data_IF_947880449751
#
_entry.id   IF_947880449751
#
_cell.length_a   1.000
_cell.length_b   1.000
_cell.length_c   1.000
_cell.angle_alpha   90.00
_cell.angle_beta   90.00
_cell.angle_gamma   90.00
#
_symmetry.space_group_name_H-M   'P 1'
#
loop_
_entity.id
_entity.type
_entity.pdbx_description
1 polymer ?
#
# COMPACT_ATOMS: atom_id res chain seq x y z
N UNK A 1 -8.92 -19.45 -0.36
CA UNK A 1 -9.03 -18.65 -1.57
C UNK A 1 -8.01 -17.55 -1.34
N UNK A 2 -7.35 -17.24 -2.01
CA UNK A 2 -6.94 -15.42 -1.87
C UNK A 2 -7.71 -14.32 -1.82
N UNK A 3 -7.28 -13.69 -0.96
CA UNK A 3 -8.38 -12.14 -1.21
C UNK A 3 -8.17 -11.20 -1.59
N UNK A 4 -8.55 -10.55 -2.77
CA UNK A 4 -8.06 -9.56 -2.99
C UNK A 4 -7.73 -8.14 -1.84
N UNK A 5 -6.96 -7.89 -2.00
CA UNK A 5 -6.22 -6.68 -0.65
C UNK A 5 -6.06 -5.40 -1.06
N UNK A 6 -5.10 -5.18 -2.64
CA UNK A 6 -5.06 -3.96 -3.60
C UNK A 6 -5.05 -3.90 -4.84
N UNK A 7 -5.46 -3.41 -5.40
CA UNK A 7 -5.37 -3.34 -7.09
C UNK A 7 -5.00 -1.72 -7.51
N UNK A 8 -3.97 -1.61 -8.12
CA UNK A 8 -2.96 -0.19 -8.83
C UNK A 8 -4.05 0.40 -9.85
N UNK A 9 -3.97 -0.83 -10.64
CA UNK A 9 -4.23 -0.74 -12.44
C UNK A 9 -6.01 -0.27 -12.05
N UNK A 10 -6.65 -0.43 -10.98
CA UNK A 10 -8.38 -0.50 -10.82
C UNK A 10 -8.24 1.25 -10.49
N UNK A 11 -7.39 1.56 -9.36
CA UNK A 11 -7.53 2.53 -8.78
C UNK A 11 -7.45 4.07 -9.73
N UNK A 12 -6.32 3.63 -11.09
CA UNK A 12 -6.00 4.75 -11.81
C UNK A 12 -6.99 4.26 -12.65
N UNK A 13 -7.58 3.50 -13.41
CA UNK A 13 -8.51 3.36 -14.34
C UNK A 13 -10.18 4.21 -13.88
N UNK A 14 -9.98 4.31 -12.36
CA UNK A 14 -11.50 5.02 -11.80
C UNK A 14 -11.23 6.84 -12.35
N UNK A 15 -9.99 7.63 -12.79
CA UNK A 15 -10.23 8.76 -12.90
C UNK A 15 -9.35 9.25 -14.12
N UNK A 16 -10.08 10.05 -14.63
CA UNK A 16 -9.00 10.41 -15.87
C UNK A 16 -7.92 11.54 -16.02
N UNK A 17 -8.32 12.00 -14.52
CA UNK A 17 -7.61 13.57 -14.43
C UNK A 17 -6.13 13.34 -13.69
N UNK A 18 -5.03 13.98 -14.44
CA UNK A 18 -3.34 13.74 -14.12
C UNK A 18 -3.41 13.95 -12.89
N UNK A 19 -3.76 14.86 -12.01
CA UNK A 19 -3.65 15.32 -10.94
C UNK A 19 -3.97 14.04 -9.82
N UNK A 20 -4.84 13.09 -9.95
CA UNK A 20 -5.80 12.07 -9.20
C UNK A 20 -4.59 11.01 -9.41
N UNK A 21 -4.19 10.95 -10.64
CA UNK A 21 -3.64 9.64 -11.26
C UNK A 21 -2.04 9.91 -9.96
N UNK A 22 -1.22 11.36 -10.51
CA UNK A 22 -0.39 11.64 -9.63
C UNK A 22 -0.50 11.44 -8.28
N UNK A 23 -1.50 11.50 -7.54
CA UNK A 23 -1.53 11.23 -5.97
C UNK A 23 -2.14 9.95 -5.73
N UNK A 24 -2.78 9.06 -6.79
CA UNK A 24 -2.55 7.35 -6.42
C UNK A 24 -1.07 7.16 -6.29
N UNK A 25 -0.47 7.76 -7.83
CA UNK A 25 0.83 6.81 -7.62
C UNK A 25 2.08 7.18 -6.43
N UNK A 26 1.58 8.56 -6.15
CA UNK A 26 2.29 8.56 -4.58
C UNK A 26 1.95 7.81 -3.89
N UNK A 27 0.39 7.62 -3.58
CA UNK A 27 0.02 6.97 -2.36
C UNK A 27 0.66 5.18 -2.28
N UNK A 28 0.50 4.94 -3.64
CA UNK A 28 0.86 3.36 -3.77
C UNK A 28 2.29 3.16 -3.69
N UNK A 29 3.08 4.37 -4.61
CA UNK A 29 4.51 3.98 -4.20
C UNK A 29 5.56 4.27 -2.49
N UNK A 30 4.57 5.34 -1.67
CA UNK A 30 4.56 5.26 -0.50
C UNK A 30 4.60 3.94 0.45
N UNK A 31 3.04 3.14 -0.14
CA UNK A 31 2.64 1.86 0.44
C UNK A 31 3.87 0.45 0.25
N UNK A 32 4.27 0.58 -0.97
CA UNK A 32 5.13 -0.55 -1.47
C UNK A 32 6.25 -0.27 -1.42
N UNK A 33 6.97 1.19 -0.93
CA UNK A 33 8.16 1.11 -0.15
C UNK A 33 7.68 0.27 1.30
N UNK A 34 7.53 1.15 1.94
CA UNK A 34 7.17 0.62 3.42
C UNK A 34 6.88 -0.81 3.55
N UNK A 35 6.01 -1.47 2.89
CA UNK A 35 5.66 -2.85 2.59
C UNK A 35 7.38 -3.96 2.44
N UNK A 36 7.82 -3.41 1.02
CA UNK A 36 9.29 -3.84 0.57
C UNK A 36 10.24 -3.81 1.33
N UNK A 37 10.23 -2.75 2.69
CA UNK A 37 11.35 -2.03 3.47
C UNK A 37 10.92 -3.00 4.61
N UNK A 38 9.83 -3.56 5.13
CA UNK A 38 9.40 -4.20 6.07
C UNK A 38 9.49 -5.55 6.29
N UNK A 39 9.85 -6.12 4.82
CA UNK A 39 8.99 -7.65 4.60
C UNK A 39 8.05 -7.78 4.54
N UNK A 40 7.18 -7.21 4.21
CA UNK A 40 6.16 -7.26 4.61
C UNK A 40 5.08 -8.06 3.41
N UNK A 41 5.27 -7.95 1.88
CA UNK A 41 5.58 -8.73 0.82
C UNK A 41 6.24 -9.31 0.03
N UNK A 42 5.58 -10.09 -0.51
CA UNK A 42 6.58 -11.22 -0.75
C UNK A 42 6.62 -10.78 -2.56
N UNK A 43 6.50 -10.75 -3.48
CA UNK A 43 6.19 -9.80 -4.91
C UNK A 43 7.27 -8.99 -4.94
N UNK A 44 7.54 -8.85 -6.22
CA UNK A 44 8.46 -7.64 -6.27
C UNK A 44 7.35 -6.13 -7.23
N UNK A 45 7.24 -5.11 -6.32
CA UNK A 45 6.17 -4.30 -6.68
C UNK A 45 6.87 -3.21 -7.75
N UNK A 46 7.93 -3.30 -7.53
CA UNK A 46 8.64 -1.93 -8.86
C UNK A 46 8.82 -2.42 -9.81
N UNK A 47 9.30 -1.47 -10.55
CA UNK A 47 9.81 -1.85 -12.13
C UNK A 47 11.27 -1.41 -11.79
N UNK A 48 12.35 -1.92 -13.23
CA UNK A 48 13.73 -1.51 -13.11
C UNK A 48 13.97 -0.26 -12.98
N UNK A 49 13.26 0.64 -13.12
CA UNK A 49 13.27 2.11 -12.56
C UNK A 49 12.83 2.84 -11.46
N UNK A 50 12.66 1.94 -10.47
CA UNK A 50 11.88 2.23 -9.33
C UNK A 50 10.68 2.99 -9.33
N UNK A 51 9.71 2.95 -10.26
CA UNK A 51 8.43 3.44 -10.36
C UNK A 51 7.54 1.81 -9.75
N UNK A 52 6.24 1.98 -9.22
CA UNK A 52 5.65 1.10 -9.80
C UNK A 52 4.88 0.28 -10.86
N UNK A 53 4.45 -1.15 -10.87
CA UNK A 53 3.96 -1.66 -11.75
C UNK A 53 2.72 -1.10 -11.70
N UNK A 54 2.45 -0.47 -13.40
CA UNK A 54 1.24 -0.11 -13.35
C UNK A 54 0.29 -1.08 -13.54
N UNK A 55 -0.01 -2.71 -13.34
CA UNK A 55 -1.04 -3.67 -13.47
C UNK A 55 -0.95 -4.18 -12.04
N UNK A 56 0.42 -3.60 -11.09
CA UNK A 56 -0.02 -4.23 -9.50
C UNK A 56 -1.12 -4.60 -9.10
N UNK A 57 -1.27 -6.02 -8.91
CA UNK A 57 -2.49 -5.91 -8.03
C UNK A 57 -1.62 -7.17 -6.75
N UNK A 58 -2.60 -6.73 -5.70
CA UNK A 58 -1.72 -7.77 -4.18
C UNK A 58 -2.86 -8.03 -3.57
N UNK A 59 -2.73 -9.50 -3.73
CA UNK A 59 -3.64 -10.65 -3.16
C UNK A 59 -3.02 -10.80 -1.64
N UNK A 60 -3.84 -11.35 -0.46
CA UNK A 60 -3.40 -12.19 0.44
C UNK A 60 -2.45 -12.80 0.33
N UNK A 61 -1.96 -13.91 -0.39
CA UNK A 61 -1.15 -14.40 -0.63
C UNK A 61 0.24 -14.12 -0.66
N UNK A 62 0.64 -12.34 -1.59
CA UNK A 62 1.28 -11.54 -1.41
C UNK A 62 1.95 -10.99 -0.81
N UNK A 63 1.56 -11.41 0.38
CA UNK A 63 1.57 -10.57 1.79
C UNK A 63 2.06 -12.45 2.68
N UNK A 64 3.12 -11.56 3.75
CA UNK A 64 3.33 -12.27 4.55
C UNK A 64 1.88 -12.39 5.92
N UNK A 65 2.08 -12.87 6.63
CA UNK A 65 1.13 -12.71 7.37
C UNK A 65 0.96 -11.41 8.34
N UNK A 66 1.75 -11.08 8.78
CA UNK A 66 2.24 -9.94 9.32
C UNK A 66 1.70 -8.54 8.24
N UNK A 67 2.07 -8.77 7.04
CA UNK A 67 1.63 -7.95 6.06
C UNK A 67 0.12 -7.91 6.20
N UNK A 68 -0.26 -9.14 6.08
CA UNK A 68 -2.28 -9.39 6.30
C UNK A 68 -2.65 -8.59 7.44
N UNK A 69 -2.30 -9.04 8.50
CA UNK A 69 -2.52 -8.51 9.50
C UNK A 69 -2.15 -6.57 9.44
N UNK A 70 -1.22 -6.19 8.86
CA UNK A 70 -1.29 -4.56 8.95
C UNK A 70 -2.40 -4.46 7.69
N UNK A 71 -2.35 -5.12 6.80
CA UNK A 71 -3.47 -4.46 5.49
C UNK A 71 -4.92 -4.81 6.28
N UNK A 72 -5.03 -5.47 7.29
CA UNK A 72 -7.03 -5.83 7.75
C UNK A 72 -6.73 -4.49 9.07
N UNK A 73 -5.85 -4.35 9.69
CA UNK A 73 -6.28 -3.24 11.01
C UNK A 73 -5.26 -1.49 10.96
N UNK A 74 -4.44 -1.78 9.91
CA UNK A 74 -4.01 -0.56 10.37
C UNK A 74 -3.86 0.46 8.77
N UNK A 75 -3.88 -0.30 7.50
CA UNK A 75 -4.26 0.18 6.61
C UNK A 75 -5.25 1.04 6.38
N UNK A 76 -6.52 0.62 6.50
CA UNK A 76 -7.19 1.46 6.36
C UNK A 76 -7.51 2.50 7.31
N UNK A 77 -6.77 2.70 8.13
CA UNK A 77 -6.40 3.80 9.19
C UNK A 77 -5.88 4.89 8.57
N UNK A 78 -4.53 4.41 7.76
CA UNK A 78 -3.76 5.33 6.88
C UNK A 78 -4.50 5.97 6.15
N UNK A 79 -5.27 5.08 5.04
CA UNK A 79 -5.84 5.60 3.86
C UNK A 79 -7.12 6.34 4.44
N UNK A 80 -7.71 6.21 5.19
CA UNK A 80 -8.11 7.10 5.76
C UNK A 80 -8.11 8.53 6.41
N UNK A 81 -6.77 8.15 6.72
CA UNK A 81 -5.87 9.65 7.27
C UNK A 81 -5.86 10.76 5.91
N UNK A 82 -5.21 9.84 4.95
CA UNK A 82 -5.26 10.55 3.29
C UNK A 82 -6.33 11.18 2.60
N UNK A 83 -7.35 10.47 2.89
CA UNK A 83 -8.59 10.72 2.11
C UNK A 83 -8.87 12.00 2.82
N UNK A 84 -8.60 12.40 4.04
CA UNK A 84 -8.93 13.25 4.81
C UNK A 84 -7.90 15.01 4.65
N UNK A 85 -6.95 14.94 3.60
CA UNK A 85 -6.43 15.70 3.53
C UNK A 85 -4.66 15.60 4.20
N UNK A 86 -4.61 14.06 5.13
CA UNK A 86 -2.87 14.06 5.15
C UNK A 86 -2.15 13.81 4.67
N UNK A 87 -0.92 14.16 5.09
CA UNK A 87 0.32 13.92 3.99
C UNK A 87 0.65 11.99 3.75
N UNK A 88 0.81 12.09 2.23
CA UNK A 88 0.93 10.53 2.40
C UNK A 88 2.32 10.02 2.62
N UNK A 89 2.61 11.04 2.37
CA UNK A 89 4.80 10.62 3.52
C UNK A 89 4.54 10.24 4.53
N UNK A 90 3.45 10.71 5.47
CA UNK A 90 3.39 10.71 7.20
C UNK A 90 2.80 9.02 7.15
N UNK A 91 3.72 7.97 6.99
CA UNK A 91 3.72 6.89 7.47
C UNK A 91 3.61 6.30 9.04
N UNK A 92 3.63 7.33 9.48
CA UNK A 92 3.34 6.93 11.36
C UNK A 92 2.27 5.87 11.37
N UNK A 93 1.29 6.38 10.78
CA UNK A 93 0.24 5.02 11.13
C UNK A 93 0.45 3.42 11.34
N UNK A 94 1.14 3.58 9.96
CA UNK A 94 1.76 2.45 9.66
C UNK A 94 2.79 1.98 10.23
N UNK A 95 3.67 2.17 10.65
CA UNK A 95 4.64 2.20 11.61
C UNK A 95 4.47 1.65 13.01
N UNK A 96 3.36 2.48 13.66
CA UNK A 96 3.30 2.12 14.56
C UNK A 96 2.16 1.36 15.42
N UNK A 97 1.21 0.69 13.63
CA UNK A 97 1.10 -0.70 13.72
C UNK A 97 1.43 -1.63 13.74
N UNK A 98 2.59 -1.57 12.59
CA UNK A 98 3.52 -2.71 12.62
C UNK A 98 4.34 -3.32 13.58
N UNK A 99 4.57 -2.04 14.52
CA UNK A 99 5.59 -2.07 15.86
C UNK A 99 4.17 -3.10 17.15
N UNK A 100 3.02 -2.37 17.09
CA UNK A 100 1.95 -3.10 17.72
C UNK A 100 1.91 -4.57 17.45
N UNK A 101 2.06 -4.99 15.88
CA UNK A 101 1.55 -6.37 15.41
C UNK A 101 2.72 -7.02 15.60
N UNK A 102 4.28 -6.63 15.65
CA UNK A 102 5.45 -7.11 16.06
C UNK A 102 5.47 -7.61 17.34
N UNK A 103 4.93 -7.09 18.28
CA UNK A 103 4.97 -7.55 19.83
C UNK A 103 3.81 -8.15 20.35
N UNK A 104 2.61 -8.78 19.71
CA UNK A 104 2.00 -9.32 19.78
C UNK A 104 2.33 -11.30 19.78
#
# INVERSE_FOLDING_TARGET
MSVLRFNYSTLLKRNKSLSYREKIAKITKVLMIFLKENNLITLEPFKDDGEVKDELVLYSSDLTDLGNLLFKEYYPKWSAYIDRGGDVSNIKILNDGLNKLKRK
#
